data_IF_338313922316
#
_entry.id   IF_338313922316
#
_cell.length_a   1.000
_cell.length_b   1.000
_cell.length_c   1.000
_cell.angle_alpha   90.00
_cell.angle_beta   90.00
_cell.angle_gamma   90.00
#
_symmetry.space_group_name_H-M   'P 1'
#
loop_
_entity.id
_entity.type
_entity.pdbx_description
1 polymer ?
#
# COMPACT_ATOMS: atom_id res chain seq x y z
N UNK A 1 8.47 -37.03 -14.54
CA UNK A 1 7.11 -37.49 -14.33
C UNK A 1 6.17 -37.62 -14.61
N UNK A 2 5.03 -38.26 -15.01
CA UNK A 2 3.53 -38.60 -15.30
C UNK A 2 2.47 -37.43 -15.21
N UNK A 3 1.91 -36.37 -16.07
CA UNK A 3 0.83 -35.62 -15.79
C UNK A 3 -0.22 -36.28 -14.75
N UNK A 4 -0.34 -37.59 -14.72
CA UNK A 4 -1.18 -37.46 -13.72
C UNK A 4 -0.65 -37.46 -12.19
N UNK A 5 0.40 -37.45 -11.58
CA UNK A 5 1.02 -37.20 -10.43
C UNK A 5 1.01 -36.43 -10.08
N UNK A 6 1.21 -35.29 -11.24
CA UNK A 6 1.58 -34.06 -11.20
C UNK A 6 0.02 -33.26 -10.18
N UNK A 7 -0.93 -33.56 -11.08
CA UNK A 7 -2.22 -33.28 -10.70
C UNK A 7 -2.71 -33.77 -9.56
N UNK A 8 -2.50 -34.96 -9.14
CA UNK A 8 -2.68 -35.53 -7.42
C UNK A 8 -1.64 -34.92 -6.79
N UNK A 9 -0.52 -33.97 -7.04
CA UNK A 9 -0.04 -33.82 -5.80
C UNK A 9 -0.15 -32.22 -6.06
N UNK A 10 -0.90 -31.64 -6.84
CA UNK A 10 -1.58 -30.33 -6.53
C UNK A 10 -2.55 -30.40 -6.06
N UNK A 11 -3.87 -31.61 -5.89
CA UNK A 11 -4.68 -31.38 -5.29
C UNK A 11 -4.81 -31.43 -3.52
N UNK A 12 -3.45 -32.50 -3.63
CA UNK A 12 -3.46 -32.17 -1.90
C UNK A 12 -2.33 -31.44 -1.48
N UNK A 13 -2.15 -30.39 -2.54
CA UNK A 13 -1.25 -29.14 -1.29
C UNK A 13 -1.91 -28.21 -1.42
N UNK A 14 -3.08 -28.09 -2.20
CA UNK A 14 -4.26 -27.08 -1.99
C UNK A 14 -5.44 -27.71 -1.14
N UNK A 15 -5.62 -27.69 -0.25
CA UNK A 15 -6.47 -28.53 0.38
C UNK A 15 -5.38 -28.23 1.72
N UNK A 16 -4.21 -27.80 2.04
CA UNK A 16 -3.41 -27.63 3.05
C UNK A 16 -3.35 -26.21 2.95
N UNK A 17 -3.60 -25.65 2.16
CA UNK A 17 -3.80 -23.87 2.13
C UNK A 17 -4.58 -22.95 2.40
N UNK A 18 -4.17 -22.18 3.67
CA UNK A 18 -4.87 -21.41 4.50
C UNK A 18 -5.23 -20.13 3.37
N UNK A 19 -5.77 -20.48 2.48
CA UNK A 19 -6.23 -18.78 1.62
C UNK A 19 -7.56 -19.19 1.20
N UNK A 20 -7.92 -17.90 1.10
CA UNK A 20 -9.56 -17.70 0.49
C UNK A 20 -9.87 -17.52 -0.98
N UNK A 21 -8.58 -17.56 -2.58
CA UNK A 21 -8.47 -17.35 -2.82
C UNK A 21 -8.48 -18.64 -4.15
N UNK A 22 -9.48 -19.85 -3.97
CA UNK A 22 -9.76 -21.06 -4.91
C UNK A 22 -9.68 -20.85 -6.25
N UNK A 23 -10.68 -20.10 -6.40
CA UNK A 23 -11.39 -20.51 -7.29
C UNK A 23 -11.59 -19.65 -8.54
N UNK A 24 -10.78 -18.54 -8.48
CA UNK A 24 -10.33 -16.93 -9.70
C UNK A 24 -9.50 -17.60 -10.50
N UNK A 25 -8.96 -18.82 -10.18
CA UNK A 25 -7.37 -18.43 -11.34
C UNK A 25 -6.71 -20.13 -12.33
N UNK A 26 -7.73 -20.83 -12.09
CA UNK A 26 -7.21 -22.11 -12.64
C UNK A 26 -7.29 -22.28 -14.36
N UNK A 27 -7.88 -21.51 -15.41
CA UNK A 27 -8.29 -21.07 -16.60
C UNK A 27 -7.40 -20.83 -16.98
N UNK A 28 -6.58 -19.52 -16.53
CA UNK A 28 -5.13 -18.60 -17.39
C UNK A 28 -4.21 -19.70 -17.06
N UNK A 29 -3.72 -20.46 -16.00
CA UNK A 29 -2.19 -21.36 -15.55
C UNK A 29 -2.42 -22.29 -16.97
N UNK A 30 -3.13 -22.52 -17.32
CA UNK A 30 -2.77 -23.89 -18.29
C UNK A 30 -2.63 -23.25 -19.91
N UNK A 31 -3.02 -21.72 -20.36
CA UNK A 31 -2.64 -21.49 -20.99
C UNK A 31 -0.60 -21.59 -21.76
N UNK A 32 -0.37 -20.55 -20.47
CA UNK A 32 1.05 -20.41 -20.73
C UNK A 32 2.41 -21.51 -20.19
N UNK A 33 2.01 -22.59 -19.82
CA UNK A 33 3.18 -23.48 -19.31
C UNK A 33 3.56 -23.97 -20.65
N UNK A 34 3.73 -23.70 -21.80
CA UNK A 34 3.87 -24.34 -23.41
C UNK A 34 5.19 -23.60 -24.07
N UNK A 35 5.70 -23.06 -23.23
CA UNK A 35 6.90 -21.46 -24.02
C UNK A 35 7.96 -21.65 -23.43
N UNK A 36 8.37 -22.17 -22.20
CA UNK A 36 10.27 -21.81 -21.87
C UNK A 36 10.49 -22.61 -21.23
N UNK A 37 11.59 -23.31 -21.91
CA UNK A 37 12.60 -24.43 -21.11
C UNK A 37 13.92 -24.14 -22.02
N UNK A 38 14.94 -23.49 -21.88
CA UNK A 38 16.16 -23.70 -21.70
C UNK A 38 17.02 -22.49 -20.93
N UNK A 39 17.98 -23.21 -19.98
CA UNK A 39 19.49 -21.85 -19.26
C UNK A 39 20.64 -22.68 -19.35
N UNK A 40 21.30 -21.80 -19.66
CA UNK A 40 22.72 -22.24 -19.67
C UNK A 40 23.77 -21.63 -18.67
N UNK A 41 24.73 -22.32 -18.21
CA UNK A 41 25.47 -21.85 -16.94
C UNK A 41 26.73 -21.06 -17.37
N UNK A 42 27.16 -20.14 -17.12
CA UNK A 42 29.16 -19.55 -17.30
C UNK A 42 29.62 -19.62 -16.36
N UNK A 43 30.78 -20.25 -16.42
CA UNK A 43 32.19 -20.23 -15.61
C UNK A 43 32.61 -19.37 -15.15
N UNK A 44 33.53 -18.50 -14.42
CA UNK A 44 34.81 -17.57 -14.10
C UNK A 44 35.68 -18.35 -13.94
N UNK A 45 37.17 -17.16 -14.20
CA UNK A 45 38.37 -17.58 -14.29
C UNK A 45 38.50 -16.86 -12.74
N UNK A 46 39.75 -17.27 -12.36
CA UNK A 46 40.50 -17.27 -11.03
C UNK A 46 41.26 -16.46 -10.69
N UNK A 47 41.64 -15.19 -11.58
CA UNK A 47 42.49 -14.41 -10.94
C UNK A 47 42.28 -12.97 -10.94
N UNK A 48 42.06 -12.21 -10.06
CA UNK A 48 41.51 -10.45 -9.88
C UNK A 48 42.07 -9.56 -9.82
N UNK A 49 42.41 -9.11 -10.88
CA UNK A 49 43.23 -8.06 -10.79
C UNK A 49 44.14 -7.83 -12.50
N UNK A 50 44.33 -6.53 -13.02
CA UNK A 50 45.09 -5.92 -13.98
C UNK A 50 46.46 -5.72 -13.38
N UNK A 51 47.41 -5.80 -13.99
CA UNK A 51 48.75 -5.12 -13.31
C UNK A 51 48.70 -3.52 -14.25
N UNK A 52 49.53 -2.93 -13.10
CA UNK A 52 49.73 -1.47 -13.47
C UNK A 52 50.80 -0.82 -13.69
N UNK A 53 50.74 0.11 -14.05
CA UNK A 53 52.06 1.06 -14.52
C UNK A 53 52.53 1.80 -13.27
N UNK A 54 54.29 1.56 -13.41
CA UNK A 54 54.58 1.99 -12.45
C UNK A 54 55.51 3.78 -12.63
N UNK A 55 54.52 4.28 -12.30
CA UNK A 55 55.26 6.45 -12.22
C UNK A 55 56.32 7.01 -11.25
N UNK A 56 57.07 7.59 -11.55
CA UNK A 56 58.06 8.15 -10.31
C UNK A 56 57.88 8.52 -10.08
N UNK A 57 56.85 9.99 -9.77
CA UNK A 57 56.19 10.69 -8.96
C UNK A 57 55.90 9.83 -7.62
N UNK A 58 56.25 10.31 -6.74
CA UNK A 58 55.22 9.75 -5.42
C UNK A 58 53.16 10.20 -5.44
N UNK A 59 53.22 11.14 -6.08
CA UNK A 59 51.50 11.69 -6.40
C UNK A 59 51.12 10.52 -7.25
N UNK A 60 52.34 10.06 -8.44
CA UNK A 60 51.88 9.17 -9.45
C UNK A 60 51.49 7.84 -8.98
N UNK A 61 52.40 7.51 -7.61
CA UNK A 61 52.03 5.88 -7.44
C UNK A 61 50.75 5.67 -6.49
N UNK A 62 50.24 7.13 -5.86
CA UNK A 62 49.25 7.28 -5.17
C UNK A 62 48.27 6.86 -5.89
N UNK A 63 48.08 7.67 -6.97
CA UNK A 63 46.91 7.69 -8.29
C UNK A 63 46.62 6.70 -8.92
N UNK A 64 47.66 5.82 -9.26
CA UNK A 64 48.03 4.44 -9.77
C UNK A 64 47.05 3.46 -8.47
N UNK A 65 48.02 3.26 -7.51
CA UNK A 65 47.05 2.29 -6.52
C UNK A 65 45.71 3.02 -6.02
N UNK A 66 45.01 4.15 -6.29
CA UNK A 66 43.39 4.20 -6.27
C UNK A 66 42.96 3.71 -7.30
N UNK A 67 42.96 4.10 -8.32
CA UNK A 67 42.99 3.72 -9.80
C UNK A 67 43.05 2.24 -10.36
N UNK A 68 43.89 1.61 -9.64
CA UNK A 68 44.06 -0.21 -9.60
C UNK A 68 42.94 -1.00 -9.06
N UNK A 69 42.90 -0.20 -7.69
CA UNK A 69 42.16 -0.97 -6.71
C UNK A 69 41.01 -0.30 -6.20
N UNK A 70 40.28 0.73 -6.86
CA UNK A 70 39.04 1.59 -6.30
C UNK A 70 38.07 0.37 -7.33
N UNK A 71 36.80 0.55 -7.08
CA UNK A 71 35.94 0.40 -7.59
C UNK A 71 34.99 1.16 -9.14
N UNK A 72 35.52 1.79 -9.08
CA UNK A 72 35.21 2.92 -10.29
C UNK A 72 35.46 2.52 -11.44
N UNK A 73 34.30 1.97 -12.36
CA UNK A 73 34.88 1.39 -13.83
C UNK A 73 35.37 2.53 -14.62
N UNK A 74 36.37 2.10 -15.65
CA UNK A 74 37.28 2.50 -16.27
C UNK A 74 38.26 3.04 -16.37
N UNK A 75 38.36 3.60 -14.57
CA UNK A 75 40.04 4.54 -14.30
C UNK A 75 41.41 3.28 -14.15
N UNK A 76 40.92 1.79 -13.87
CA UNK A 76 41.98 0.52 -13.92
C UNK A 76 42.49 0.51 -15.59
N UNK A 77 41.66 1.01 -16.50
CA UNK A 77 42.17 1.17 -17.88
C UNK A 77 43.27 1.99 -18.16
N UNK A 78 43.04 3.22 -17.27
CA UNK A 78 43.69 4.27 -17.44
C UNK A 78 45.36 4.03 -16.92
N UNK A 79 45.16 3.20 -15.94
CA UNK A 79 46.38 2.97 -15.32
C UNK A 79 47.30 1.53 -15.98
N UNK A 80 46.28 0.89 -16.87
CA UNK A 80 47.42 -1.04 -17.41
C UNK A 80 48.43 -0.06 -17.84
N UNK A 81 49.28 -0.93 -18.12
CA UNK A 81 50.40 -1.37 -18.44
C UNK A 81 50.49 -0.94 -20.15
N UNK A 82 51.75 -0.92 -20.84
CA UNK A 82 51.90 -1.23 -22.40
C UNK A 82 50.53 -0.84 -22.96
N UNK A 83 49.92 0.49 -22.75
CA UNK A 83 48.68 0.94 -24.03
C UNK A 83 49.43 2.04 -24.71
N UNK A 84 48.70 2.24 -25.62
CA UNK A 84 48.99 3.43 -26.45
C UNK A 84 48.45 4.64 -26.15
N UNK A 85 48.69 5.85 -25.88
CA UNK A 85 48.17 7.35 -25.55
C UNK A 85 46.72 7.54 -26.16
N UNK A 86 46.86 7.02 -27.64
CA UNK A 86 45.58 7.22 -27.48
C UNK A 86 44.22 6.57 -27.30
N UNK A 87 44.55 5.33 -26.93
CA UNK A 87 43.63 4.26 -26.15
C UNK A 87 43.40 4.69 -24.80
N UNK A 88 44.38 5.47 -24.18
CA UNK A 88 44.07 5.52 -22.89
C UNK A 88 43.15 7.79 -22.90
N UNK A 89 43.52 8.17 -23.75
CA UNK A 89 42.76 9.40 -24.02
C UNK A 89 41.14 9.25 -24.74
N UNK A 90 40.68 8.15 -25.66
CA UNK A 90 39.16 7.50 -25.26
C UNK A 90 39.25 6.96 -24.46
N UNK A 91 39.60 5.98 -23.56
CA UNK A 91 39.27 5.74 -22.56
C UNK A 91 38.68 6.86 -21.01
N UNK A 92 39.65 7.97 -21.55
CA UNK A 92 39.06 8.94 -20.55
C UNK A 92 38.03 9.57 -21.09
N UNK A 93 37.43 9.54 -22.30
CA UNK A 93 36.59 10.89 -23.38
C UNK A 93 35.65 9.72 -23.02
N UNK A 94 35.65 8.65 -22.44
CA UNK A 94 34.62 7.80 -22.04
C UNK A 94 34.05 7.69 -20.64
N UNK A 95 34.90 7.53 -19.82
CA UNK A 95 34.84 7.77 -18.34
C UNK A 95 34.29 9.36 -18.41
N UNK A 96 35.00 10.28 -18.78
CA UNK A 96 33.89 12.06 -18.87
C UNK A 96 32.97 11.68 -19.06
N UNK A 97 32.25 11.60 -20.24
CA UNK A 97 31.22 11.40 -21.28
C UNK A 97 30.15 10.31 -20.13
N UNK A 98 30.54 9.56 -20.01
CA UNK A 98 29.79 8.53 -18.48
C UNK A 98 29.40 9.38 -16.67
N UNK A 99 30.27 10.37 -16.62
CA UNK A 99 29.98 11.55 -15.27
C UNK A 99 29.26 12.61 -16.18
N UNK A 100 29.44 12.48 -17.40
CA UNK A 100 28.05 14.46 -17.64
C UNK A 100 26.88 13.55 -17.97
N UNK A 101 26.56 12.26 -18.52
CA UNK A 101 25.27 11.49 -18.86
C UNK A 101 25.06 11.23 -17.15
N UNK A 102 25.26 10.58 -16.28
CA UNK A 102 24.99 10.61 -14.69
C UNK A 102 24.61 12.00 -14.38
N UNK A 103 25.26 12.96 -14.15
CA UNK A 103 24.80 14.47 -13.69
C UNK A 103 23.40 15.08 -14.52
N UNK A 104 23.69 14.99 -15.74
CA UNK A 104 22.35 15.31 -16.84
C UNK A 104 21.29 14.41 -16.13
N UNK A 105 21.18 13.30 -16.03
CA UNK A 105 19.77 11.99 -15.91
C UNK A 105 19.67 12.44 -14.42
N UNK A 106 21.03 12.52 -13.82
CA UNK A 106 20.14 12.80 -11.98
C UNK A 106 19.49 14.23 -12.17
N UNK A 107 19.70 14.91 -12.55
CA UNK A 107 18.92 16.47 -12.47
C UNK A 107 18.03 16.15 -12.94
N UNK A 108 17.56 15.45 -14.42
CA UNK A 108 16.19 15.34 -14.79
C UNK A 108 15.50 14.75 -13.77
N UNK A 109 15.74 13.57 -13.16
CA UNK A 109 14.94 12.86 -12.51
C UNK A 109 14.49 13.33 -11.22
N UNK A 110 15.60 14.31 -10.72
CA UNK A 110 15.16 15.59 -9.58
C UNK A 110 14.32 16.60 -9.81
N UNK A 111 14.82 17.26 -10.84
CA UNK A 111 13.87 18.06 -11.55
C UNK A 111 12.17 16.81 -11.31
N UNK A 112 12.34 16.22 -12.36
CA UNK A 112 10.42 15.52 -12.29
C UNK A 112 10.47 14.94 -10.89
N UNK A 113 10.48 14.44 -9.81
CA UNK A 113 10.37 14.19 -8.71
C UNK A 113 10.36 15.42 -7.79
N UNK A 114 10.35 16.85 -8.28
CA UNK A 114 10.06 18.00 -7.33
C UNK A 114 9.10 18.72 -8.12
N UNK A 115 8.80 18.67 -9.39
CA UNK A 115 8.01 19.44 -10.16
C UNK A 115 7.03 18.66 -11.26
N UNK A 116 7.33 17.25 -11.16
CA UNK A 116 5.82 16.73 -12.02
C UNK A 116 5.34 15.11 -11.04
N UNK A 117 4.89 15.73 -9.84
CA UNK A 117 3.94 14.66 -9.06
C UNK A 117 2.57 14.27 -9.25
N UNK A 118 1.95 13.85 -10.31
CA UNK A 118 0.69 13.41 -10.27
C UNK A 118 0.53 12.60 -11.74
N UNK A 119 0.69 10.79 -11.66
CA UNK A 119 0.43 10.23 -12.66
C UNK A 119 -0.68 9.61 -12.63
N UNK A 120 -1.69 10.12 -13.26
CA UNK A 120 -3.43 9.77 -13.12
C UNK A 120 -3.48 8.38 -13.99
N UNK A 121 -3.43 7.65 -13.42
CA UNK A 121 -3.16 5.82 -13.81
C UNK A 121 -5.29 5.18 -13.72
N UNK A 122 -6.09 5.15 -15.18
CA UNK A 122 -7.56 5.36 -15.29
C UNK A 122 -7.04 3.31 -15.38
N UNK A 123 -7.63 2.82 -14.13
CA UNK A 123 -7.76 1.18 -14.41
C UNK A 123 -9.24 1.15 -14.95
N UNK A 124 -9.00 0.51 -16.03
CA UNK A 124 -10.54 0.07 -16.94
C UNK A 124 -10.98 -1.48 -16.43
N UNK A 125 -10.12 -1.93 -15.33
CA UNK A 125 -10.77 -3.68 -15.37
C UNK A 125 -12.24 -3.60 -14.71
N UNK A 126 -13.00 -3.98 -16.00
CA UNK A 126 -14.40 -4.32 -15.70
C UNK A 126 -14.60 -5.63 -15.07
N UNK A 127 -13.30 -6.16 -14.86
CA UNK A 127 -13.61 -7.62 -14.18
C UNK A 127 -14.03 -7.46 -12.38
N UNK A 128 -12.86 -6.30 -12.13
CA UNK A 128 -12.90 -5.38 -10.77
C UNK A 128 -14.15 -4.82 -10.34
N UNK A 129 -14.27 -3.69 -11.53
CA UNK A 129 -15.13 -2.68 -11.71
C UNK A 129 -16.69 -3.18 -11.20
N UNK A 130 -17.22 -3.11 -9.43
CA UNK A 130 -18.33 -3.38 -9.08
C UNK A 130 -19.07 -2.06 -9.10
N UNK A 131 -20.29 -1.55 -9.63
CA UNK A 131 -20.86 -0.72 -9.42
C UNK A 131 -21.42 -0.76 -8.68
N UNK A 132 -21.57 0.42 -7.31
CA UNK A 132 -22.22 0.07 -5.97
C UNK A 132 -23.56 0.65 -6.27
N UNK A 133 -24.70 -0.23 -5.27
CA UNK A 133 -25.94 -0.07 -5.69
C UNK A 133 -26.02 1.34 -4.92
N UNK A 134 -26.74 2.01 -6.00
CA UNK A 134 -27.30 3.54 -5.20
C UNK A 134 -28.32 3.55 -3.71
N UNK A 135 -27.41 4.37 -3.11
CA UNK A 135 -28.19 4.83 -1.68
C UNK A 135 -29.24 5.62 -1.69
N UNK A 136 -30.56 4.90 -1.22
CA UNK A 136 -31.71 6.04 -1.39
C UNK A 136 -32.03 6.26 0.23
N UNK A 137 -32.65 7.71 0.49
CA UNK A 137 -33.37 7.90 1.74
C UNK A 137 -34.85 8.69 1.36
N UNK A 138 -35.76 7.84 2.12
CA UNK A 138 -36.84 8.21 1.73
C UNK A 138 -37.42 8.62 2.99
N UNK A 139 -38.04 10.40 3.29
CA UNK A 139 -38.55 11.01 4.23
C UNK A 139 -40.01 11.75 3.76
N UNK A 140 -40.82 10.81 4.38
CA UNK A 140 -42.51 11.05 4.17
C UNK A 140 -42.40 12.21 4.70
N UNK A 141 -43.20 13.55 4.15
CA UNK A 141 -43.94 14.66 4.80
C UNK A 141 -45.06 14.17 6.11
N UNK A 142 -45.54 13.03 5.67
CA UNK A 142 -46.43 12.75 6.96
C UNK A 142 -45.62 11.55 7.91
N UNK A 143 -44.98 11.48 8.27
CA UNK A 143 -44.40 10.08 9.61
C UNK A 143 -44.96 9.69 9.78
N UNK A 144 -46.01 9.76 10.69
CA UNK A 144 -47.32 8.91 11.08
C UNK A 144 -48.34 8.43 9.81
N UNK A 145 -48.99 7.26 10.42
CA UNK A 145 -50.15 6.67 10.31
C UNK A 145 -51.22 7.36 11.00
N UNK A 146 -52.62 8.09 11.18
CA UNK A 146 -53.56 8.29 11.80
C UNK A 146 -54.09 7.05 11.98
N UNK A 147 -54.20 5.94 11.27
CA UNK A 147 -54.78 4.64 11.57
C UNK A 147 -54.14 3.89 12.53
N UNK A 148 -52.78 4.14 12.61
CA UNK A 148 -51.98 3.33 14.11
C UNK A 148 -52.33 3.75 15.39
N UNK A 149 -53.01 5.41 15.21
CA UNK A 149 -52.64 5.73 16.41
C UNK A 149 -53.71 5.16 17.93
N UNK A 150 -54.95 4.42 17.05
CA UNK A 150 -56.05 3.98 18.36
C UNK A 150 -54.85 2.66 19.19
N UNK A 151 -54.23 2.18 18.14
CA UNK A 151 -53.62 0.71 18.69
C UNK A 151 -52.49 1.24 19.54
N UNK A 152 -51.78 1.92 18.90
CA UNK A 152 -50.44 2.48 19.33
C UNK A 152 -50.70 3.15 20.93
N UNK A 153 -51.27 3.74 21.21
CA UNK A 153 -51.98 4.53 22.32
C UNK A 153 -52.27 2.99 23.45
N UNK A 154 -53.32 2.15 22.85
CA UNK A 154 -53.37 1.47 23.99
C UNK A 154 -52.55 0.25 24.03
N UNK A 155 -51.36 0.02 23.06
CA UNK A 155 -49.95 -0.53 23.40
C UNK A 155 -49.59 -0.07 24.71
N UNK A 156 -49.39 1.43 24.50
CA UNK A 156 -48.22 1.93 25.46
C UNK A 156 -49.17 2.48 26.55
N UNK A 157 -50.18 2.43 26.88
CA UNK A 157 -51.49 3.01 28.14
C UNK A 157 -51.73 3.66 28.22
N UNK A 158 -51.76 4.48 26.82
CA UNK A 158 -52.15 6.15 26.65
C UNK A 158 -53.70 6.04 26.49
N UNK A 159 -54.28 7.33 26.86
CA UNK A 159 -55.80 7.60 26.62
C UNK A 159 -55.60 8.06 25.57
N UNK A 160 -56.47 8.03 24.53
CA UNK A 160 -56.48 8.52 22.96
C UNK A 160 -57.38 9.64 23.24
N UNK A 161 -56.51 11.09 23.53
CA UNK A 161 -57.52 12.02 23.74
C UNK A 161 -56.67 13.02 22.73
N UNK A 162 -57.94 14.09 22.22
CA UNK A 162 -57.05 15.22 21.15
C UNK A 162 -55.90 15.36 21.16
N UNK A 163 -55.57 15.92 22.93
CA UNK A 163 -54.14 16.84 23.06
C UNK A 163 -52.99 15.64 22.64
N UNK A 164 -53.32 14.43 22.99
CA UNK A 164 -52.34 13.01 22.65
C UNK A 164 -51.63 12.69 21.36
N UNK A 165 -53.04 13.11 20.61
CA UNK A 165 -53.03 12.96 18.81
C UNK A 165 -52.17 13.98 18.58
N UNK A 166 -52.37 15.52 19.11
CA UNK A 166 -52.09 16.54 18.31
C UNK A 166 -50.68 16.83 19.01
N UNK A 167 -50.53 16.42 20.12
CA UNK A 167 -48.86 15.96 20.61
C UNK A 167 -47.66 15.63 19.78
N UNK A 168 -48.40 14.11 19.66
CA UNK A 168 -47.37 12.83 18.86
C UNK A 168 -47.46 13.52 17.25
N UNK A 169 -48.49 14.20 16.83
CA UNK A 169 -48.46 14.86 15.51
C UNK A 169 -47.52 15.85 15.49
N UNK A 170 -47.35 16.79 16.53
CA UNK A 170 -46.35 17.69 16.25
C UNK A 170 -44.85 17.33 16.36
N UNK A 171 -45.20 16.21 17.23
CA UNK A 171 -43.58 15.58 17.93
C UNK A 171 -42.93 14.96 16.59
N UNK A 172 -43.74 14.13 15.65
CA UNK A 172 -43.37 13.92 14.46
C UNK A 172 -42.80 14.42 13.06
N UNK A 173 -43.21 16.10 13.27
CA UNK A 173 -43.22 16.98 12.09
C UNK A 173 -42.58 18.17 13.04
N UNK A 174 -41.76 17.89 13.76
CA UNK A 174 -41.15 19.08 14.51
C UNK A 174 -39.86 19.31 14.09
N UNK A 175 -39.22 20.46 13.45
CA UNK A 175 -38.18 20.86 12.82
C UNK A 175 -37.21 21.89 13.99
N UNK A 176 -36.14 22.08 13.53
CA UNK A 176 -35.56 23.48 14.16
C UNK A 176 -36.28 25.11 14.27
N UNK A 177 -36.97 24.60 13.53
CA UNK A 177 -37.57 26.19 13.24
C UNK A 177 -39.14 26.33 14.05
N UNK A 178 -39.92 24.70 14.07
CA UNK A 178 -41.26 24.95 14.58
C UNK A 178 -41.00 24.28 16.47
N UNK A 179 -39.58 24.29 16.84
CA UNK A 179 -39.62 23.16 18.59
C UNK A 179 -40.14 23.95 19.46
N UNK A 180 -39.45 25.17 19.53
CA UNK A 180 -40.16 26.61 19.90
C UNK A 180 -41.96 26.34 20.74
N UNK A 181 -42.48 25.67 20.25
CA UNK A 181 -44.02 25.52 19.55
C UNK A 181 -44.61 24.01 20.52
N UNK A 182 -43.41 23.80 20.74
CA UNK A 182 -44.08 22.24 21.42
C UNK A 182 -45.11 22.16 22.47
N UNK A 183 -45.88 21.52 22.26
CA UNK A 183 -47.58 21.33 23.27
C UNK A 183 -47.04 20.90 24.44
N UNK A 184 -47.41 21.12 25.01
CA UNK A 184 -47.33 20.85 26.69
C UNK A 184 -48.08 19.63 27.12
N UNK A 185 -47.06 18.22 26.92
CA UNK A 185 -47.79 17.07 27.72
C UNK A 185 -46.71 16.30 28.76
N UNK A 186 -47.21 16.01 29.65
CA UNK A 186 -46.70 15.21 31.07
C UNK A 186 -47.25 13.66 31.09
N UNK A 187 -48.18 13.25 30.20
CA UNK A 187 -48.76 12.31 30.73
C UNK A 187 -47.99 11.17 30.52
N UNK A 188 -46.83 11.08 29.09
CA UNK A 188 -45.95 10.30 28.74
C UNK A 188 -44.61 10.52 28.97
N UNK A 189 -43.75 9.81 29.64
CA UNK A 189 -42.49 9.87 29.96
C UNK A 189 -41.55 10.19 28.92
N UNK A 190 -40.82 10.96 28.80
CA UNK A 190 -39.84 11.42 27.71
C UNK A 190 -39.35 10.45 26.67
N UNK A 191 -38.71 9.02 27.46
CA UNK A 191 -37.99 8.11 26.77
C UNK A 191 -38.82 6.93 26.25
N UNK A 192 -39.68 7.19 25.98
CA UNK A 192 -40.97 6.27 25.47
C UNK A 192 -41.23 6.96 24.20
N UNK A 193 -40.78 8.21 23.32
CA UNK A 193 -41.40 9.05 22.91
C UNK A 193 -41.17 8.47 21.41
N UNK A 194 -39.81 8.58 21.19
CA UNK A 194 -38.98 7.72 19.99
C UNK A 194 -39.28 6.26 20.21
N UNK A 195 -39.62 5.46 20.64
CA UNK A 195 -40.71 4.24 20.14
C UNK A 195 -41.85 4.21 20.13
N UNK A 196 -42.66 5.07 20.17
CA UNK A 196 -44.22 5.85 20.19
C UNK A 196 -44.29 5.91 18.89
N UNK A 197 -43.31 7.02 18.47
CA UNK A 197 -43.16 7.62 17.29
C UNK A 197 -42.66 6.53 15.71
N UNK A 198 -42.10 5.63 16.41
CA UNK A 198 -41.48 4.62 15.61
C UNK A 198 -42.11 3.35 15.57
N UNK A 199 -43.43 3.06 16.17
CA UNK A 199 -44.80 2.23 15.62
C UNK A 199 -46.09 3.14 15.06
N UNK A 200 -45.98 4.13 15.36
CA UNK A 200 -46.76 5.19 14.23
C UNK A 200 -46.39 5.66 13.34
N UNK A 201 -45.19 5.14 12.92
CA UNK A 201 -44.87 5.35 11.53
C UNK A 201 -45.22 5.33 10.35
N UNK A 202 -45.63 5.31 9.57
CA UNK A 202 -46.27 5.22 7.83
C UNK A 202 -44.63 3.78 7.29
N UNK A 203 -45.61 3.01 7.41
CA UNK A 203 -44.70 1.46 7.08
C UNK A 203 -44.32 1.95 5.55
N UNK A 204 -43.19 1.57 5.59
CA UNK A 204 -42.93 1.14 3.38
C UNK A 204 -42.97 0.13 3.53
N UNK A 205 -43.50 -0.33 2.30
CA UNK A 205 -43.48 -2.01 2.02
C UNK A 205 -41.94 -2.26 2.07
N UNK A 206 -41.79 -3.56 3.33
CA UNK A 206 -40.71 -4.38 3.11
C UNK A 206 -39.97 -4.93 1.69
N UNK A 207 -39.08 -4.62 1.63
CA UNK A 207 -37.93 -4.81 0.23
C UNK A 207 -38.62 -4.17 -0.95
N UNK A 208 -38.72 -2.82 -0.69
CA UNK A 208 -38.89 -2.18 -1.88
C UNK A 208 -37.58 -2.37 -3.33
N UNK A 209 -36.52 -2.40 -2.23
CA UNK A 209 -35.02 -2.55 -2.90
C UNK A 209 -34.41 -3.62 -2.70
N UNK A 210 -34.75 -4.56 -1.80
CA UNK A 210 -34.01 -5.92 -0.82
C UNK A 210 -34.34 -6.97 -2.03
N UNK A 211 -33.49 -7.76 -2.21
CA UNK A 211 -33.75 -9.05 -2.68
C UNK A 211 -33.55 -10.22 -1.14
N UNK A 212 -33.23 -9.77 0.06
CA UNK A 212 -33.10 -10.47 0.76
C UNK A 212 -33.72 -10.20 2.13
N UNK A 213 -34.48 -11.13 2.20
CA UNK A 213 -35.54 -11.32 4.03
C UNK A 213 -34.46 -10.34 5.08
N UNK A 214 -32.98 -9.89 4.81
CA UNK A 214 -32.52 -9.15 5.89
C UNK A 214 -31.53 -8.08 5.17
N UNK A 215 -31.66 -7.02 5.24
CA UNK A 215 -30.79 -6.14 5.08
C UNK A 215 -30.09 -4.75 5.98
N UNK A 216 -28.82 -5.00 6.53
CA UNK A 216 -28.80 -4.23 7.64
C UNK A 216 -28.31 -2.98 7.22
N UNK A 217 -28.24 -2.58 6.15
CA UNK A 217 -28.15 -1.41 5.78
C UNK A 217 -29.73 -1.07 5.12
N UNK A 218 -30.53 -1.06 5.43
CA UNK A 218 -31.78 -1.12 5.21
C UNK A 218 -32.61 -1.05 6.39
N UNK A 219 -33.00 0.34 6.86
CA UNK A 219 -33.57 0.43 7.83
C UNK A 219 -34.28 2.16 8.43
N UNK A 220 -35.03 2.13 9.18
CA UNK A 220 -35.65 4.06 9.52
C UNK A 220 -34.07 4.24 10.49
N UNK A 221 -34.31 5.75 9.89
CA UNK A 221 -33.20 6.63 10.88
C UNK A 221 -33.95 7.56 11.27
N UNK A 222 -33.50 8.54 12.82
CA UNK A 222 -33.82 9.76 12.65
C UNK A 222 -33.01 10.96 12.00
N UNK A 223 -33.62 12.11 11.57
CA UNK A 223 -32.75 12.81 10.84
C UNK A 223 -33.23 14.64 11.14
N UNK A 224 -32.91 15.41 10.84
CA UNK A 224 -33.22 17.02 11.41
C UNK A 224 -34.91 16.66 10.91
N UNK A 225 -35.27 15.77 10.20
CA UNK A 225 -36.79 16.02 9.18
C UNK A 225 -37.76 14.93 9.67
N UNK A 226 -37.37 14.51 11.32
CA UNK A 226 -38.14 13.33 11.92
C UNK A 226 -37.35 11.90 10.86
N UNK A 227 -38.14 11.02 11.17
CA UNK A 227 -38.29 9.34 10.74
C UNK A 227 -38.01 9.70 9.32
N UNK A 228 -36.64 9.08 8.44
CA UNK A 228 -36.72 8.25 7.14
C UNK A 228 -36.17 6.96 7.07
N UNK A 229 -36.69 6.26 6.07
CA UNK A 229 -36.31 5.15 6.01
C UNK A 229 -35.41 5.08 4.92
N UNK A 230 -34.13 4.26 5.16
CA UNK A 230 -33.06 4.09 4.21
C UNK A 230 -32.01 2.90 3.86
N UNK A 231 -32.29 3.01 2.66
CA UNK A 231 -31.75 1.56 1.88
C UNK A 231 -30.78 1.93 1.56
N UNK A 232 -29.73 0.62 1.66
CA UNK A 232 -28.27 0.35 0.63
C UNK A 232 -27.25 1.68 1.39
N UNK A 233 -27.24 2.11 2.57
CA UNK A 233 -26.21 3.51 2.94
C UNK A 233 -25.53 2.72 4.41
N UNK A 234 -24.19 2.96 4.65
CA UNK A 234 -23.83 2.38 5.72
C UNK A 234 -24.14 3.20 7.14
N UNK A 235 -24.40 4.35 6.63
CA UNK A 235 -24.81 5.88 7.56
C UNK A 235 -26.19 5.22 8.46
N UNK A 236 -26.90 3.99 7.36
CA UNK A 236 -28.22 3.99 8.76
C UNK A 236 -28.16 3.01 9.58
N UNK A 237 -26.72 2.16 9.71
CA UNK A 237 -26.27 1.42 10.80
C UNK A 237 -25.64 2.20 12.23
N UNK A 238 -25.93 3.32 11.74
CA UNK A 238 -25.35 4.45 12.83
C UNK A 238 -26.06 5.78 13.16
N UNK A 239 -27.41 5.98 12.80
CA UNK A 239 -28.43 6.89 12.87
C UNK A 239 -29.78 6.54 13.02
N UNK A 240 -29.77 4.74 13.63
CA UNK A 240 -30.77 4.20 13.75
C UNK A 240 -31.02 3.84 15.01
N UNK A 241 -32.92 4.18 15.49
CA UNK A 241 -32.85 4.21 16.74
C UNK A 241 -32.48 3.22 17.67
N UNK A 242 -32.06 2.30 17.25
CA UNK A 242 -31.19 1.02 18.39
C UNK A 242 -29.90 1.26 17.60
N UNK A 243 -28.95 1.53 18.59
CA UNK A 243 -27.82 1.39 18.84
C UNK A 243 -27.00 -0.41 19.14
N UNK A 244 -26.80 -1.00 17.95
CA UNK A 244 -26.51 -2.28 18.08
C UNK A 244 -24.77 -2.04 18.26
N UNK A 245 -24.47 -2.23 19.24
CA UNK A 245 -22.62 -1.87 19.87
C UNK A 245 -22.59 -3.94 19.40
N UNK A 246 -21.28 -3.87 19.01
CA UNK A 246 -20.47 -5.18 19.31
C UNK A 246 -20.17 -5.06 20.82
N UNK A 247 -19.71 -5.66 21.83
CA UNK A 247 -19.40 -6.09 22.61
C UNK A 247 -18.18 -6.25 23.11
N UNK A 248 -17.23 -4.93 23.67
CA UNK A 248 -15.48 -5.38 23.91
C UNK A 248 -15.34 -6.15 23.93
N UNK A 249 -15.84 -7.54 24.31
CA UNK A 249 -15.39 -9.39 24.16
C UNK A 249 -14.85 -9.44 23.35
N UNK A 250 -15.41 -8.97 22.10
CA UNK A 250 -15.35 -9.53 20.62
C UNK A 250 -13.59 -9.36 20.12
N UNK A 251 -12.77 -8.45 20.73
CA UNK A 251 -11.46 -8.04 20.54
C UNK A 251 -10.93 -9.67 21.53
N UNK A 252 -11.15 -10.17 22.09
CA UNK A 252 -10.99 -11.83 23.20
C UNK A 252 -11.52 -12.50 21.88
N UNK A 253 -11.55 -12.80 21.05
CA UNK A 253 -12.14 -13.84 19.89
C UNK A 253 -10.98 -14.18 19.05
N UNK A 254 -10.23 -15.46 18.53
CA UNK A 254 -9.73 -15.04 17.24
C UNK A 254 -9.91 -14.61 16.40
N UNK A 255 -8.96 -13.94 15.57
CA UNK A 255 -9.56 -13.75 14.34
C UNK A 255 -10.28 -14.48 13.23
N UNK A 256 -9.68 -15.93 12.84
CA UNK A 256 -10.67 -17.26 12.81
C UNK A 256 -11.97 -16.96 13.04
N UNK A 257 -12.40 -16.47 14.30
CA UNK A 257 -14.24 -16.51 15.14
C UNK A 257 -14.50 -15.32 14.09
N UNK A 258 -14.16 -14.40 14.54
CA UNK A 258 -14.29 -13.32 14.13
C UNK A 258 -14.31 -12.70 12.80
N UNK A 259 -13.28 -12.95 11.71
CA UNK A 259 -13.45 -13.39 10.38
C UNK A 259 -13.27 -11.31 9.90
N UNK A 260 -12.31 -10.93 10.81
CA UNK A 260 -12.19 -10.06 10.91
C UNK A 260 -10.63 -9.08 11.56
N UNK A 261 -10.17 -8.33 11.33
CA UNK A 261 -8.72 -7.55 11.77
C UNK A 261 -8.35 -6.71 12.60
N UNK A 262 -8.18 -6.32 13.38
CA UNK A 262 -7.76 -5.03 13.98
C UNK A 262 -6.72 -4.53 14.08
N UNK A 263 -6.63 -3.11 14.34
CA UNK A 263 -4.92 -2.61 13.97
C UNK A 263 -3.90 -3.50 15.02
N UNK A 264 -4.11 -4.00 16.45
CA UNK A 264 -3.48 -4.53 17.08
C UNK A 264 -3.00 -6.01 16.89
N UNK A 265 -3.60 -6.62 16.03
CA UNK A 265 -3.82 -8.33 15.65
C UNK A 265 -2.56 -8.00 14.54
N UNK A 266 -1.84 -7.06 14.58
CA UNK A 266 -0.80 -6.90 13.13
C UNK A 266 -0.88 -6.66 11.90
N UNK A 267 0.31 -6.44 11.48
CA UNK A 267 0.04 -5.93 9.66
C UNK A 267 0.63 -7.90 8.99
N UNK A 268 0.41 -7.60 7.74
CA UNK A 268 0.64 -8.77 7.02
C UNK A 268 2.49 -8.85 6.46
N UNK A 269 2.83 -9.31 5.53
CA UNK A 269 4.42 -10.09 6.17
C UNK A 269 5.23 -8.84 5.41
N UNK A 270 4.62 -8.33 4.37
CA UNK A 270 5.51 -7.13 3.69
C UNK A 270 5.30 -5.52 4.26
N UNK A 271 3.96 -5.54 4.93
CA UNK A 271 3.54 -4.30 5.51
C UNK A 271 3.08 -4.54 6.80
N UNK A 272 3.46 -3.62 7.60
CA UNK A 272 3.18 -3.45 9.49
C UNK A 272 1.34 -3.17 9.56
N UNK A 273 0.60 -2.93 8.62
CA UNK A 273 -0.61 -2.69 9.11
C UNK A 273 -1.52 -3.38 7.65
N UNK A 274 -2.42 -3.82 8.82
CA UNK A 274 -3.62 -4.62 7.81
C UNK A 274 -4.61 -3.70 6.83
N UNK A 275 -4.78 -3.65 5.67
CA UNK A 275 -5.64 -3.12 5.03
C UNK A 275 -5.63 -4.29 3.73
N UNK A 276 -7.55 -4.19 3.87
CA UNK A 276 -8.29 -4.99 2.32
C UNK A 276 -6.65 -4.45 0.93
N UNK A 277 -6.51 -3.65 0.81
CA UNK A 277 -6.01 -3.15 -0.76
C UNK A 277 -4.43 -3.73 0.12
N UNK A 278 -3.68 -3.49 1.07
CA UNK A 278 -2.42 -4.16 1.00
C UNK A 278 -2.01 -6.02 1.11
N UNK A 279 -3.19 -6.19 1.93
CA UNK A 279 -3.48 -7.38 1.91
C UNK A 279 -3.47 -8.32 0.16
N UNK A 280 -4.11 -7.91 -0.86
CA UNK A 280 -4.41 -7.63 -2.56
C UNK A 280 -3.00 -7.27 -2.67
N UNK A 281 -2.24 -6.33 -2.84
CA UNK A 281 -1.01 -6.21 -3.43
C UNK A 281 -0.21 -7.59 -2.60
N UNK A 282 0.27 -7.78 -1.60
CA UNK A 282 1.16 -8.89 -1.19
C UNK A 282 0.62 -9.96 -1.52
N UNK A 283 -0.19 -10.58 -1.77
CA UNK A 283 -1.30 -11.72 -2.16
C UNK A 283 -1.18 -11.68 -3.51
N UNK A 284 -0.92 -10.66 -4.39
CA UNK A 284 -0.40 -10.44 -5.69
C UNK A 284 1.00 -10.50 -5.68
N UNK A 285 1.64 -9.87 -5.21
CA UNK A 285 3.13 -9.96 -4.94
C UNK A 285 3.85 -11.47 -4.54
N UNK A 286 2.80 -12.17 -3.66
CA UNK A 286 3.20 -13.59 -3.72
C UNK A 286 2.88 -14.49 -4.81
N UNK A 287 1.56 -14.35 -5.23
CA UNK A 287 1.14 -15.01 -6.22
C UNK A 287 2.32 -15.12 -7.38
N UNK A 288 2.52 -13.82 -7.97
CA UNK A 288 3.57 -13.45 -9.19
C UNK A 288 5.30 -14.13 -8.78
N UNK A 289 5.57 -14.07 -7.21
CA UNK A 289 6.74 -14.78 -6.58
C UNK A 289 6.67 -16.47 -6.99
N UNK A 290 5.67 -17.29 -6.38
CA UNK A 290 5.70 -18.08 -6.29
C UNK A 290 5.70 -18.88 -7.78
N UNK A 291 5.03 -17.92 -8.89
CA UNK A 291 4.59 -18.72 -10.03
C UNK A 291 5.73 -18.31 -10.94
N UNK A 292 5.73 -16.97 -10.93
CA UNK A 292 6.80 -16.27 -11.93
C UNK A 292 8.29 -16.23 -11.49
N UNK A 293 8.31 -16.29 -10.17
CA UNK A 293 10.00 -16.10 -9.34
C UNK A 293 10.63 -14.49 -9.94
N UNK A 294 9.43 -13.53 -10.27
CA UNK A 294 9.48 -12.26 -10.56
C UNK A 294 9.08 -11.53 -9.53
N UNK A 295 10.15 -10.57 -8.87
CA UNK A 295 9.54 -9.61 -8.11
C UNK A 295 9.13 -7.92 -8.91
N UNK A 296 7.86 -7.82 -9.01
CA UNK A 296 6.59 -6.38 -9.67
C UNK A 296 7.57 -5.40 -9.36
N UNK A 297 7.05 -4.31 -10.63
CA UNK A 297 7.94 -3.05 -10.30
C UNK A 297 7.70 -2.31 -8.62
N UNK A 298 6.21 -2.53 -8.72
CA UNK A 298 5.62 -1.90 -7.53
C UNK A 298 5.54 -2.83 -6.25
N UNK A 299 6.41 -3.60 -5.94
CA UNK A 299 6.80 -4.18 -4.68
C UNK A 299 8.51 -3.59 -4.62
N UNK A 300 9.07 -2.56 -5.14
CA UNK A 300 9.93 -1.87 -5.29
C UNK A 300 9.80 -0.93 -3.64
N UNK A 301 10.29 -0.58 -2.60
CA UNK A 301 10.73 0.91 -2.40
C UNK A 301 11.84 1.97 -2.90
N UNK A 302 11.22 2.73 -2.50
CA UNK A 302 11.96 4.03 -3.36
C UNK A 302 13.41 3.25 -3.47
N UNK A 303 14.22 3.39 -4.95
CA UNK A 303 15.24 3.69 -5.35
C UNK A 303 16.33 3.37 -6.97
N UNK A 304 15.52 5.08 -7.55
CA UNK A 304 15.53 5.49 -8.74
C UNK A 304 16.85 6.14 -9.11
N UNK A 305 18.03 6.47 -7.88
CA UNK A 305 18.80 7.08 -8.53
C UNK A 305 19.93 6.08 -8.26
N UNK A 306 20.07 4.86 -7.30
CA UNK A 306 21.19 4.04 -7.51
C UNK A 306 21.29 3.16 -8.94
N UNK A 307 20.42 2.77 -9.52
CA UNK A 307 20.62 2.86 -10.35
C UNK A 307 21.20 2.77 -11.87
N UNK A 308 20.79 4.39 -11.71
CA UNK A 308 21.79 5.11 -12.71
C UNK A 308 23.25 5.31 -12.58
N UNK A 309 23.46 5.23 -11.27
CA UNK A 309 24.72 5.30 -10.61
C UNK A 309 25.85 4.33 -10.98
N UNK A 310 24.70 2.90 -10.99
CA UNK A 310 25.44 1.47 -11.48
C UNK A 310 25.88 0.95 -12.40
N UNK A 311 25.10 1.60 -13.45
CA UNK A 311 25.13 1.46 -14.65
C UNK A 311 26.06 2.18 -15.37
N UNK A 312 26.30 3.42 -15.43
CA UNK A 312 27.25 3.89 -15.96
C UNK A 312 28.68 4.76 -15.39
N UNK A 313 28.64 4.03 -13.77
CA UNK A 313 30.19 4.66 -13.17
C UNK A 313 30.63 3.15 -12.29
N UNK A 314 29.53 1.94 -12.22
CA UNK A 314 29.59 1.26 -11.46
C UNK A 314 29.86 1.14 -9.92
N UNK A 315 29.21 3.13 -9.44
CA UNK A 315 29.17 3.33 -8.55
C UNK A 315 28.18 2.94 -7.65
N UNK A 316 28.77 2.06 -6.10
CA UNK A 316 27.96 1.84 -5.27
C UNK A 316 28.29 2.37 -3.70
N UNK A 317 27.46 2.40 -2.78
CA UNK A 317 27.76 2.56 -1.32
C UNK A 317 29.54 2.16 -0.95
N UNK A 318 29.91 0.81 -1.57
CA UNK A 318 31.18 1.09 -1.45
C UNK A 318 32.21 1.69 -2.24
N UNK A 319 32.11 2.29 -3.25
CA UNK A 319 32.41 3.69 -3.98
C UNK A 319 32.79 4.20 -3.57
N UNK A 320 31.89 5.24 -2.61
CA UNK A 320 31.79 6.31 -1.52
C UNK A 320 32.67 6.44 -0.97
N UNK A 321 32.46 4.87 -0.13
CA UNK A 321 33.06 4.57 1.76
C UNK A 321 34.79 4.55 0.53
N UNK A 322 35.24 4.18 -0.37
CA UNK A 322 36.38 4.28 -1.19
C UNK A 322 36.64 5.68 -1.18
N UNK A 323 36.46 6.04 -2.00
CA UNK A 323 36.34 7.67 -1.97
C UNK A 323 36.78 8.57 -1.08
N UNK A 324 36.09 8.04 0.41
CA UNK A 324 36.40 9.00 1.72
C UNK A 324 37.71 8.32 2.09
N UNK A 325 37.77 6.78 2.04
CA UNK A 325 38.72 6.25 2.30
C UNK A 325 39.93 6.75 1.64
N UNK A 326 40.39 6.35 0.45
CA UNK A 326 41.24 7.12 -0.33
C UNK A 326 41.50 8.92 -0.33
N UNK A 327 40.70 9.66 0.14
CA UNK A 327 40.90 10.82 -0.09
C UNK A 327 41.32 11.13 1.39
N UNK A 328 41.28 10.59 2.73
CA UNK A 328 41.40 11.12 3.63
C UNK A 328 42.43 10.06 4.76
N UNK A 329 41.83 8.90 4.89
CA UNK A 329 42.91 7.83 5.80
C UNK A 329 43.61 7.55 5.00
N UNK A 330 43.64 6.51 4.38
CA UNK A 330 45.24 6.30 3.42
C UNK A 330 45.56 7.28 2.77
N UNK A 331 45.37 8.33 2.46
CA UNK A 331 46.33 9.06 1.71
C UNK A 331 46.79 9.86 2.86
N UNK A 332 46.61 9.90 3.93
CA UNK A 332 47.45 10.66 5.70
C UNK A 332 48.53 9.67 5.55
N UNK A 333 47.85 8.62 5.91
CA UNK A 333 48.91 7.39 6.23
C UNK A 333 50.40 7.25 5.05
N UNK A 334 49.50 7.48 3.26
CA UNK A 334 50.96 7.18 2.52
C UNK A 334 51.47 8.57 2.83
N UNK A 335 51.31 9.78 3.13
CA UNK A 335 52.09 10.73 3.43
C UNK A 335 52.83 10.94 4.36
N UNK A 336 52.36 10.24 5.38
CA UNK A 336 53.58 10.19 6.61
C UNK A 336 54.35 8.99 6.25
N UNK A 337 53.88 7.97 6.01
CA UNK A 337 55.50 6.85 5.46
C UNK A 337 56.35 7.78 4.55
N UNK A 338 55.72 8.11 3.17
CA UNK A 338 56.69 8.61 1.77
C UNK A 338 57.52 9.90 2.69
N UNK A 339 57.38 11.12 3.86
CA UNK A 339 57.94 12.00 4.92
C UNK A 339 58.78 10.75 5.47
N UNK A 340 58.44 9.55 6.01
CA UNK A 340 59.20 9.05 6.97
C UNK A 340 60.40 8.48 6.20
N UNK A 341 60.14 7.89 5.25
CA UNK A 341 61.06 7.05 4.18
C UNK A 341 62.08 8.47 3.71
N UNK A 342 61.38 8.98 3.65
CA UNK A 342 62.29 10.89 2.95
C UNK A 342 63.35 10.65 4.04
N UNK A 343 62.84 11.26 5.44
CA UNK A 343 63.88 11.62 6.19
C UNK A 343 64.62 10.35 6.67
N UNK A 344 64.67 8.97 6.65
CA UNK A 344 65.84 8.06 6.89
C UNK A 344 66.84 7.81 5.81
N UNK A 345 66.61 8.05 4.40
CA UNK A 345 66.95 8.05 3.10
C UNK A 345 68.25 9.21 3.58
N UNK A 346 67.75 10.30 4.23
CA UNK A 346 68.74 11.53 3.87
C UNK A 346 69.31 11.47 5.32
N UNK A 347 69.38 10.34 6.59
CA UNK A 347 69.89 10.23 7.53
C UNK A 347 71.37 9.06 7.27
N UNK A 348 70.95 8.17 5.96
CA UNK A 348 72.11 7.31 5.71
C UNK A 348 72.98 7.71 4.73
N UNK A 349 72.55 8.85 4.19
CA UNK A 349 73.76 9.51 3.06
C UNK A 349 74.66 10.45 3.24
N UNK A 350 74.80 11.05 4.82
CA UNK A 350 75.27 11.56 5.83
C UNK A 350 75.98 10.46 6.67
#
# INVERSE_FOLDING_TARGET
MTKKSVIKTLETTLEKSEYFCENEILPDLQARQRITSRKEKSAYPTMIGLPSINPKSVAGKYFVKFASSGTLHGLNHLVAPNKHPLERFLILFFVVGALVCLIVLSNIFWDRYQNNATVIVVDNNKDLFKIPRWSLFVCMVQTIDPMKMTDVFKKYDIKDTPEAREFFTFLSTVTYENMMETPIYDKVPANKWLDILYDLKRDIGSNILSEKSFDPYETWIITEKGLCFVSRNVFAVYATLKLIQTKPNVQELSVRQRKCKFFDDGGLKTWPVYTKNMCIIECRMKVIQDNCNCRPHFARPIASIGGAAGLFLGASVLSFVEIFYYSTIHLFFYMKESRWKSKNTTKMSN
#
